data_IF_644997241811
#
_entry.id   IF_644997241811
#
_cell.length_a   1.000
_cell.length_b   1.000
_cell.length_c   1.000
_cell.angle_alpha   90.00
_cell.angle_beta   90.00
_cell.angle_gamma   90.00
#
_symmetry.space_group_name_H-M   'P 1'
#
loop_
_entity.id
_entity.type
_entity.pdbx_description
1 polymer ?
#
# COMPACT_ATOMS: atom_id res chain seq x y z
N UNK A 1 43.71 8.90 6.11
CA UNK A 1 42.01 9.21 5.38
C UNK A 1 41.15 8.35 5.81
N UNK A 2 40.12 8.77 6.82
CA UNK A 2 39.51 7.31 7.70
C UNK A 2 38.00 7.56 6.18
N UNK A 3 38.00 6.71 5.71
CA UNK A 3 36.79 6.70 4.55
C UNK A 3 35.61 6.15 5.36
N UNK A 4 34.68 7.34 5.52
CA UNK A 4 32.97 7.50 6.18
C UNK A 4 32.61 6.30 5.25
N UNK A 5 32.28 5.09 5.69
CA UNK A 5 31.58 4.43 5.33
C UNK A 5 29.96 5.14 5.32
N UNK A 6 29.14 5.83 4.31
CA UNK A 6 28.17 5.94 4.59
C UNK A 6 27.09 5.00 4.83
N UNK A 7 27.20 4.92 6.14
CA UNK A 7 25.81 3.98 6.67
C UNK A 7 24.13 4.70 5.90
N UNK A 8 24.48 4.98 4.68
CA UNK A 8 22.93 5.83 4.39
C UNK A 8 21.96 4.57 4.19
N UNK A 9 21.10 4.59 4.84
CA UNK A 9 19.67 4.12 4.49
C UNK A 9 19.55 2.99 3.76
N UNK A 10 20.25 1.86 3.85
CA UNK A 10 19.86 0.07 3.71
C UNK A 10 18.47 0.05 3.96
N UNK A 11 17.47 0.13 2.70
CA UNK A 11 16.18 -0.39 3.57
C UNK A 11 15.92 -1.90 3.32
N UNK A 12 15.28 -2.22 4.75
CA UNK A 12 15.45 -3.78 4.52
C UNK A 12 14.55 -4.59 3.18
N UNK A 13 14.04 -3.47 2.52
CA UNK A 13 13.27 -3.52 1.61
C UNK A 13 13.72 -2.90 0.63
N UNK A 14 14.52 -2.57 -0.90
CA UNK A 14 15.35 -2.16 -1.15
C UNK A 14 14.43 -1.90 -3.04
N UNK A 15 13.39 -1.04 -3.18
CA UNK A 15 12.95 -0.85 -3.94
C UNK A 15 13.80 -1.22 -5.65
N UNK A 16 14.96 -0.60 -5.75
CA UNK A 16 16.03 -1.14 -6.61
C UNK A 16 16.30 -2.41 -7.04
N UNK A 17 16.01 -3.23 -6.35
CA UNK A 17 15.67 -5.15 -6.48
C UNK A 17 14.86 -5.41 -7.22
N UNK A 18 13.67 -4.66 -7.86
CA UNK A 18 12.29 -5.15 -8.03
C UNK A 18 12.29 -4.50 -9.40
N UNK A 19 11.85 -5.49 -10.48
CA UNK A 19 11.57 -4.65 -11.73
C UNK A 19 10.87 -4.62 -11.77
N UNK A 20 9.73 -3.55 -12.79
CA UNK A 20 8.65 -3.25 -13.05
C UNK A 20 7.45 -4.07 -12.91
N UNK A 21 6.57 -4.06 -12.16
CA UNK A 21 5.70 -4.61 -11.61
C UNK A 21 5.67 -6.02 -11.21
N UNK A 22 6.83 -6.28 -10.99
CA UNK A 22 7.35 -7.27 -10.07
C UNK A 22 6.36 -7.45 -8.56
N UNK A 23 6.30 -6.26 -7.75
CA UNK A 23 6.37 -6.51 -6.22
C UNK A 23 5.44 -5.28 -6.15
N UNK A 24 4.03 -5.27 -5.50
CA UNK A 24 3.55 -4.40 -4.74
C UNK A 24 2.81 -4.43 -3.59
N UNK A 25 2.82 -3.40 -3.10
CA UNK A 25 2.69 -3.05 -1.49
C UNK A 25 1.15 -2.62 -1.07
N UNK A 26 0.69 -3.08 -0.46
CA UNK A 26 -0.70 -2.85 0.14
C UNK A 26 -0.53 -2.03 1.53
N UNK A 27 -0.81 -0.61 0.98
CA UNK A 27 -0.50 0.98 2.06
C UNK A 27 -1.81 1.59 2.65
N UNK A 28 -1.98 1.89 3.67
CA UNK A 28 -2.92 2.95 4.13
C UNK A 28 -2.15 4.07 4.13
N UNK A 29 -3.08 5.43 3.55
CA UNK A 29 -2.36 6.11 3.14
C UNK A 29 -2.13 7.37 3.99
N UNK A 30 -3.16 7.33 5.14
CA UNK A 30 -3.94 7.95 5.70
C UNK A 30 -3.44 7.99 7.67
N UNK A 31 -2.67 8.68 8.09
CA UNK A 31 -2.54 8.71 9.30
C UNK A 31 -4.00 9.09 10.36
N UNK A 32 -4.40 9.71 10.35
CA UNK A 32 -5.28 10.33 10.72
C UNK A 32 -7.15 9.43 9.65
N UNK A 33 -7.84 9.35 10.07
CA UNK A 33 -9.19 9.12 9.45
C UNK A 33 -9.72 9.82 8.55
N UNK A 34 -10.52 10.05 7.38
CA UNK A 34 -10.80 10.61 6.39
C UNK A 34 -11.88 10.88 6.94
N UNK A 35 -12.47 12.08 7.63
CA UNK A 35 -14.08 12.52 8.38
C UNK A 35 -14.93 12.51 7.13
N UNK A 36 -15.95 12.12 7.19
CA UNK A 36 -17.13 12.37 6.24
C UNK A 36 -18.05 12.87 7.31
N UNK A 37 -19.19 13.42 7.17
CA UNK A 37 -20.16 14.13 7.66
C UNK A 37 -21.28 13.09 7.48
N UNK A 38 -21.41 12.48 7.02
CA UNK A 38 -22.98 11.21 6.71
C UNK A 38 -22.19 10.21 6.86
N UNK A 39 -20.91 9.57 5.72
CA UNK A 39 -20.61 7.82 5.86
C UNK A 39 -19.88 7.26 6.51
N UNK A 40 -19.38 8.32 7.46
CA UNK A 40 -18.40 7.38 8.66
C UNK A 40 -17.51 8.35 8.42
N UNK A 41 -16.60 7.77 9.17
CA UNK A 41 -14.60 7.60 8.94
C UNK A 41 -14.42 6.73 8.44
N UNK A 42 -13.11 6.97 7.90
CA UNK A 42 -12.39 6.38 6.58
C UNK A 42 -10.92 5.98 6.71
N UNK A 43 -10.49 4.75 6.45
CA UNK A 43 -9.02 4.69 6.05
C UNK A 43 -8.87 4.24 4.40
N UNK A 44 -8.33 4.89 3.49
CA UNK A 44 -7.50 4.96 2.29
C UNK A 44 -6.15 3.92 2.06
N UNK A 45 -6.96 2.79 1.94
CA UNK A 45 -5.77 1.60 1.60
C UNK A 45 -5.74 1.73 0.10
N UNK A 46 -4.17 1.85 -0.33
CA UNK A 46 -4.37 1.67 -1.85
C UNK A 46 -3.20 0.70 -1.87
N UNK A 47 -2.94 0.34 -3.38
CA UNK A 47 -1.85 -0.49 -4.02
C UNK A 47 -0.87 -0.16 -4.78
N UNK A 48 0.39 -0.31 -4.39
CA UNK A 48 1.45 0.69 -5.06
C UNK A 48 2.59 -0.04 -5.61
N UNK A 49 3.05 0.41 -6.65
CA UNK A 49 4.19 -1.17 -7.52
C UNK A 49 5.51 0.07 -6.17
N UNK A 50 5.92 -1.19 -6.37
CA UNK A 50 7.83 -0.57 -5.35
C UNK A 50 8.61 -0.36 -6.49
N UNK A 51 8.68 -0.37 -7.53
CA UNK A 51 9.70 -0.24 -8.03
C UNK A 51 9.72 1.10 -8.44
N UNK A 52 8.78 2.10 -9.20
CA UNK A 52 7.99 3.13 -9.02
C UNK A 52 7.39 4.09 -7.76
N UNK A 53 6.99 3.49 -7.12
CA UNK A 53 6.18 4.39 -6.28
C UNK A 53 4.64 4.59 -6.75
N UNK A 54 4.09 4.18 -8.09
CA UNK A 54 3.37 4.43 -8.57
C UNK A 54 2.02 3.61 -7.83
N UNK A 55 0.45 4.40 -7.50
CA UNK A 55 -0.55 4.12 -7.25
C UNK A 55 -1.48 3.66 -8.11
N UNK A 56 -1.94 2.60 -8.27
CA UNK A 56 -2.58 1.60 -9.07
C UNK A 56 -4.29 1.29 -8.79
N UNK A 57 -4.28 1.49 -7.51
CA UNK A 57 -5.87 1.43 -7.04
C UNK A 57 -5.90 2.37 -5.11
N UNK A 58 -7.17 2.27 -4.74
CA UNK A 58 -7.65 2.49 -3.77
C UNK A 58 -8.67 2.75 -3.39
N UNK A 59 -9.36 2.07 -1.96
CA UNK A 59 -10.55 1.67 -1.37
C UNK A 59 -10.28 2.26 0.00
N UNK A 60 -11.64 3.03 0.49
CA UNK A 60 -12.28 3.31 1.28
C UNK A 60 -12.52 2.36 2.41
N UNK A 61 -11.90 2.14 3.54
CA UNK A 61 -12.37 1.03 4.58
C UNK A 61 -12.81 1.81 5.45
N UNK A 62 -13.90 1.53 6.07
CA UNK A 62 -14.35 2.10 7.28
C UNK A 62 -14.30 1.74 8.66
N UNK A 63 -13.34 2.82 9.03
CA UNK A 63 -12.65 2.24 10.70
C UNK A 63 -13.69 1.52 11.43
N UNK A 64 -14.80 1.62 11.34
CA UNK A 64 -15.04 0.59 12.02
C UNK A 64 -15.18 -1.03 11.48
N UNK A 65 -14.64 -0.97 10.80
CA UNK A 65 -14.56 -2.44 9.58
C UNK A 65 -12.79 -2.81 9.94
N UNK A 66 -12.95 -4.44 10.84
CA UNK A 66 -11.54 -5.12 11.08
C UNK A 66 -10.69 -5.05 10.49
N UNK A 67 -10.93 -5.24 9.01
CA UNK A 67 -10.17 -5.60 7.83
C UNK A 67 -10.87 -4.94 6.56
N UNK A 68 -10.62 -4.81 5.00
CA UNK A 68 -11.37 -4.71 4.11
C UNK A 68 -12.00 -5.84 3.68
N UNK A 69 -13.58 -6.06 3.34
CA UNK A 69 -14.37 -6.82 2.82
C UNK A 69 -13.75 -7.56 1.69
N UNK A 70 -14.00 -8.52 1.31
CA UNK A 70 -13.97 -9.49 0.44
C UNK A 70 -13.82 -9.17 -0.71
N UNK A 71 -14.89 -8.49 -0.87
CA UNK A 71 -15.46 -8.07 -2.20
C UNK A 71 -15.17 -6.49 -2.59
N UNK A 72 -14.44 -5.66 -1.42
CA UNK A 72 -13.58 -4.27 -1.59
C UNK A 72 -12.33 -4.89 -1.87
N UNK A 73 -11.30 -6.37 -1.38
CA UNK A 73 -10.31 -6.75 -1.87
C UNK A 73 -10.40 -7.11 -3.67
N UNK A 74 -11.36 -8.16 -3.75
CA UNK A 74 -11.27 -8.48 -4.93
C UNK A 74 -11.12 -6.99 -5.82
N UNK A 75 -12.05 -5.90 -5.62
CA UNK A 75 -12.06 -4.81 -6.99
C UNK A 75 -11.04 -4.22 -6.64
N UNK A 76 -10.26 -3.93 -5.49
CA UNK A 76 -8.95 -3.31 -5.21
C UNK A 76 -7.99 -3.95 -6.17
N UNK A 77 -7.51 -5.23 -5.92
CA UNK A 77 -6.93 -6.08 -6.90
C UNK A 77 -7.13 -6.20 -8.29
N UNK A 78 -8.35 -6.34 -8.51
CA UNK A 78 -8.40 -6.37 -10.12
C UNK A 78 -8.48 -4.80 -10.71
N UNK A 79 -8.74 -3.88 -10.23
CA UNK A 79 -8.54 -2.63 -10.56
C UNK A 79 -6.92 -2.51 -10.74
N UNK A 80 -6.18 -2.34 -9.70
CA UNK A 80 -4.62 -2.68 -9.82
C UNK A 80 -4.11 -3.48 -10.91
N UNK A 81 -4.41 -4.46 -11.25
CA UNK A 81 -4.02 -5.59 -12.20
C UNK A 81 -4.63 -4.72 -13.72
N UNK A 82 -5.42 -4.00 -13.42
CA UNK A 82 -6.12 -3.56 -14.80
C UNK A 82 -5.50 -1.97 -15.45
N UNK A 83 -4.98 -1.46 -14.29
CA UNK A 83 -4.05 -0.59 -14.39
C UNK A 83 -2.60 -0.42 -14.66
N UNK A 84 -2.17 -1.69 -13.96
CA UNK A 84 -0.78 -2.06 -14.19
C UNK A 84 -0.53 -2.71 -15.22
N UNK A 85 -1.60 -3.29 -16.52
CA UNK A 85 -1.61 -4.17 -17.44
C UNK A 85 -1.15 -5.96 -16.96
N UNK A 86 -1.03 -6.47 -15.87
CA UNK A 86 -0.61 -7.38 -15.51
C UNK A 86 -0.32 -7.52 -13.98
N UNK A 87 -1.28 -8.55 -13.11
CA UNK A 87 -0.56 -8.98 -11.82
C UNK A 87 1.23 -8.98 -11.11
N UNK A 88 0.94 -8.70 -10.21
CA UNK A 88 2.63 -8.67 -9.80
C UNK A 88 2.83 -10.27 -9.37
N UNK A 89 3.87 -10.72 -8.97
CA UNK A 89 4.56 -11.95 -8.31
C UNK A 89 4.27 -11.65 -6.56
N UNK A 90 4.59 -10.69 -6.44
CA UNK A 90 4.46 -10.53 -5.02
C UNK A 90 3.59 -9.49 -4.15
N UNK A 91 3.28 -9.54 -3.36
CA UNK A 91 2.05 -8.50 -2.65
C UNK A 91 3.06 -8.35 -0.81
N UNK A 92 3.15 -7.02 -0.54
CA UNK A 92 4.09 -6.77 0.57
C UNK A 92 2.53 -6.26 1.37
N UNK A 93 2.43 -6.68 2.57
CA UNK A 93 1.05 -6.17 2.97
C UNK A 93 1.99 -6.23 4.93
N UNK A 94 1.65 -5.13 5.59
CA UNK A 94 2.06 -4.86 7.09
C UNK A 94 2.02 -6.00 7.92
N UNK A 95 2.34 -6.40 8.89
CA UNK A 95 2.58 -7.95 9.80
C UNK A 95 1.44 -7.68 10.44
N UNK A 96 1.56 -6.15 11.06
CA UNK A 96 0.58 -6.18 12.32
C UNK A 96 -0.80 -5.95 11.54
N UNK A 97 -0.83 -5.56 10.60
CA UNK A 97 -2.76 -5.43 10.24
C UNK A 97 -3.15 -6.41 9.84
N UNK A 98 -4.13 -6.37 10.20
CA UNK A 98 -5.24 -7.81 9.65
C UNK A 98 -5.52 -7.61 8.42
N UNK A 99 -5.16 -8.57 7.52
CA UNK A 99 -5.27 -8.68 5.99
C UNK A 99 -5.48 -10.09 5.53
N UNK A 100 -7.06 -10.72 6.07
CA UNK A 100 -6.82 -12.24 5.57
C UNK A 100 -7.91 -12.43 3.93
N UNK A 101 -8.74 -11.40 3.99
CA UNK A 101 -9.39 -11.13 2.75
C UNK A 101 -8.43 -10.92 1.80
N UNK A 102 -7.84 -10.30 1.80
CA UNK A 102 -7.02 -9.23 0.68
C UNK A 102 -5.83 -10.38 0.41
N UNK A 103 -5.26 -10.73 1.59
CA UNK A 103 -4.33 -12.01 1.33
C UNK A 103 -5.03 -13.20 0.50
N UNK A 104 -6.16 -13.56 0.90
CA UNK A 104 -6.83 -14.92 0.40
C UNK A 104 -6.99 -14.73 -1.22
N UNK A 105 -7.66 -13.78 -1.54
CA UNK A 105 -8.02 -12.81 -2.70
C UNK A 105 -6.56 -12.86 -3.72
N UNK A 106 -5.72 -12.16 -3.40
CA UNK A 106 -4.33 -12.30 -3.50
C UNK A 106 -3.85 -13.51 -4.35
N UNK A 107 -3.55 -14.27 -3.31
CA UNK A 107 -3.53 -15.74 -3.33
C UNK A 107 -4.22 -16.79 -4.43
N UNK A 108 -5.73 -16.42 -4.15
CA UNK A 108 -6.37 -16.75 -5.23
C UNK A 108 -6.20 -16.77 -6.87
N UNK A 109 -5.52 -15.21 -6.46
CA UNK A 109 -5.01 -14.47 -7.88
C UNK A 109 -3.86 -15.12 -8.42
N UNK A 110 -2.87 -15.54 -7.67
CA UNK A 110 -1.62 -16.45 -8.04
C UNK A 110 -0.25 -15.56 -7.65
N UNK A 111 -0.87 -14.71 -6.79
CA UNK A 111 0.21 -13.47 -6.73
C UNK A 111 0.83 -13.58 -5.15
N UNK A 112 2.13 -13.93 -4.59
CA UNK A 112 2.66 -14.55 -3.27
C UNK A 112 2.20 -13.42 -2.31
N UNK A 113 2.06 -13.53 -0.99
CA UNK A 113 2.25 -12.80 0.04
C UNK A 113 3.02 -12.74 0.92
N UNK A 114 3.83 -11.26 1.27
CA UNK A 114 4.82 -11.33 2.06
C UNK A 114 4.28 -10.48 3.05
N UNK A 115 4.75 -10.96 4.31
CA UNK A 115 4.49 -10.09 5.66
C UNK A 115 5.59 -9.62 5.82
N UNK A 116 5.62 -7.82 6.25
CA UNK A 116 6.93 -7.39 6.38
C UNK A 116 6.54 -6.27 7.82
N UNK A 117 7.18 -5.86 8.46
CA UNK A 117 7.09 -5.12 9.75
C UNK A 117 6.72 -3.21 9.35
N UNK A 118 5.66 -2.73 9.92
CA UNK A 118 5.92 -1.76 9.64
C UNK A 118 6.78 -0.21 9.09
N UNK A 119 7.62 -0.50 10.27
CA UNK A 119 8.98 0.34 9.85
C UNK A 119 9.95 0.10 8.90
N UNK A 120 9.69 -1.24 8.02
CA UNK A 120 10.79 -1.87 7.00
C UNK A 120 9.75 -1.61 6.20
N UNK A 121 8.53 -1.11 5.83
CA UNK A 121 7.58 -0.70 4.70
C UNK A 121 6.94 0.78 4.92
N UNK A 122 7.26 1.55 5.96
CA UNK A 122 6.83 2.59 6.31
C UNK A 122 7.82 4.05 5.41
N UNK A 123 9.03 3.38 5.32
CA UNK A 123 9.73 4.43 4.10
C UNK A 123 9.54 4.42 2.57
N UNK A 124 9.47 3.22 2.25
CA UNK A 124 8.56 3.19 0.82
C UNK A 124 7.14 3.47 0.53
N UNK A 125 6.38 4.40 1.61
CA UNK A 125 4.98 5.11 1.05
C UNK A 125 5.25 6.17 1.75
N UNK A 126 6.09 7.12 2.14
CA UNK A 126 5.92 8.17 3.13
C UNK A 126 5.66 9.38 1.61
N UNK A 127 6.28 9.07 0.42
CA UNK A 127 5.69 10.22 -0.41
C UNK A 127 4.14 10.25 -0.96
N UNK A 128 3.90 8.92 -1.16
CA UNK A 128 2.13 8.61 -1.10
C UNK A 128 1.35 9.13 -0.31
N UNK A 129 2.20 9.28 0.89
CA UNK A 129 1.54 9.50 2.43
C UNK A 129 1.24 11.14 2.40
N UNK A 130 2.33 11.75 2.03
CA UNK A 130 2.34 13.20 2.49
C UNK A 130 1.72 13.78 1.05
N UNK A 131 1.88 13.41 0.00
CA UNK A 131 1.04 13.84 -0.91
C UNK A 131 -0.60 13.78 -0.67
N UNK A 132 -0.98 12.21 -0.13
CA UNK A 132 -2.26 12.24 0.17
C UNK A 132 -2.63 13.15 1.73
N UNK A 133 -2.26 13.31 2.41
CA UNK A 133 -2.25 14.43 3.44
C UNK A 133 -2.53 15.74 3.12
N UNK A 134 -1.30 16.13 2.32
CA UNK A 134 -1.92 17.17 1.62
C UNK A 134 -2.89 17.51 0.82
N UNK A 135 -3.30 16.93 -0.30
CA UNK A 135 -4.51 16.65 -1.00
C UNK A 135 -5.94 16.77 0.24
N UNK A 136 -5.50 15.84 1.06
CA UNK A 136 -6.72 15.93 1.97
C UNK A 136 -6.90 17.25 2.73
N UNK A 137 -5.92 18.06 3.23
CA UNK A 137 -6.05 18.95 4.18
C UNK A 137 -6.57 20.17 2.93
N UNK A 138 -6.25 20.00 1.91
CA UNK A 138 -6.47 21.99 0.70
C UNK A 138 -7.80 21.64 0.19
N UNK A 139 -8.88 20.72 0.52
CA UNK A 139 -10.15 20.21 0.31
C UNK A 139 -10.56 20.30 -0.93
N UNK A 140 -11.59 20.17 -1.64
CA UNK A 140 -11.82 19.81 -2.93
C UNK A 140 -11.56 22.00 -3.81
N UNK A 141 -11.23 21.96 -4.69
CA UNK A 141 -11.44 23.23 -5.37
C UNK A 141 -12.87 23.85 -5.45
#
# INVERSE_FOLDING_TARGET
>A
MLGFINLELMLPIDPAQFTNNEAWLLLQLNDVPVQTTQDGDFNALAIMELSTGMIFGMEMVRVTESEMSEFQSRKLLAAAEAQAGSRPQQLFIDSERKADNVSSVATAMGISIERAPSDELAPLSREARDGFAAHISRGPP
#
